data_IF_326376075841
#
_entry.id   IF_326376075841
#
_cell.length_a   1.000
_cell.length_b   1.000
_cell.length_c   1.000
_cell.angle_alpha   90.00
_cell.angle_beta   90.00
_cell.angle_gamma   90.00
#
_symmetry.space_group_name_H-M   'P 1'
#
loop_
_entity.id
_entity.type
_entity.pdbx_description
1 polymer ?
#
# COMPACT_ATOMS: atom_id res chain seq x y z
N UNK A 1 -1.92 -60.49 71.25
CA UNK A 1 -0.83 -60.54 70.49
C UNK A 1 -0.17 -59.40 69.37
N UNK A 2 -0.01 -58.44 69.95
CA UNK A 2 0.24 -57.43 68.88
C UNK A 2 1.50 -57.80 68.44
N UNK A 3 1.43 -57.63 67.07
CA UNK A 3 2.55 -57.53 66.11
C UNK A 3 2.17 -57.17 64.61
N UNK A 4 2.08 -55.80 64.54
CA UNK A 4 2.03 -55.30 63.04
C UNK A 4 3.05 -54.29 63.13
N UNK A 5 4.38 -54.59 63.22
CA UNK A 5 4.80 -53.42 63.78
C UNK A 5 5.50 -52.90 61.99
N UNK A 6 4.26 -52.20 61.03
CA UNK A 6 5.08 -51.89 60.31
C UNK A 6 6.47 -51.30 60.11
N UNK A 7 7.27 -51.44 59.64
CA UNK A 7 8.95 -50.81 59.89
C UNK A 7 8.81 -49.32 60.01
N UNK A 8 8.97 -48.44 61.47
CA UNK A 8 9.52 -46.89 60.82
C UNK A 8 10.36 -46.71 59.94
N UNK A 9 11.14 -47.36 59.54
CA UNK A 9 11.29 -46.83 58.50
C UNK A 9 10.96 -46.90 56.84
N UNK A 10 9.89 -47.66 56.63
CA UNK A 10 8.90 -47.66 55.72
C UNK A 10 8.08 -46.36 55.43
N UNK A 11 7.62 -46.20 56.78
CA UNK A 11 7.17 -44.92 56.77
C UNK A 11 8.05 -43.87 56.39
N UNK A 12 8.99 -43.94 57.05
CA UNK A 12 9.51 -42.52 56.96
C UNK A 12 10.20 -42.71 55.19
N UNK A 13 10.32 -43.71 54.42
CA UNK A 13 10.96 -43.84 53.10
C UNK A 13 9.75 -43.32 52.20
N UNK A 14 8.43 -43.45 52.52
CA UNK A 14 7.03 -43.02 51.85
C UNK A 14 6.86 -41.69 52.13
N UNK A 15 6.78 -41.00 53.52
CA UNK A 15 7.06 -39.63 53.59
C UNK A 15 8.43 -38.89 52.25
N UNK A 16 9.64 -39.46 52.75
CA UNK A 16 10.57 -38.78 51.97
C UNK A 16 10.71 -39.19 50.49
N UNK A 17 9.40 -39.73 49.31
CA UNK A 17 9.26 -40.04 48.70
C UNK A 17 7.92 -39.07 48.24
N UNK A 18 7.28 -38.82 49.19
CA UNK A 18 6.13 -37.27 48.79
C UNK A 18 7.44 -36.21 48.90
N UNK A 19 7.89 -35.40 49.63
CA UNK A 19 8.72 -34.83 49.65
C UNK A 19 9.52 -34.43 48.69
N UNK A 20 10.40 -35.41 47.95
CA UNK A 20 11.31 -35.49 47.21
C UNK A 20 9.88 -35.13 45.76
N UNK A 21 8.76 -35.70 45.24
CA UNK A 21 7.78 -35.67 44.70
C UNK A 21 7.40 -33.89 44.26
N UNK A 22 7.20 -33.95 45.82
CA UNK A 22 7.06 -32.46 46.06
C UNK A 22 7.65 -31.52 45.78
N UNK A 23 9.08 -31.62 46.44
CA UNK A 23 10.05 -30.64 45.45
C UNK A 23 10.47 -30.66 44.24
N UNK A 24 10.18 -31.56 44.05
CA UNK A 24 10.40 -32.03 41.82
C UNK A 24 9.06 -30.90 41.46
N UNK A 25 7.70 -31.47 42.02
CA UNK A 25 6.43 -30.66 41.38
C UNK A 25 6.74 -28.78 41.22
N UNK A 26 7.81 -28.61 42.75
CA UNK A 26 7.92 -27.51 42.72
C UNK A 26 8.87 -26.72 42.20
N UNK A 27 10.11 -27.41 41.66
CA UNK A 27 11.17 -26.99 40.73
C UNK A 27 10.39 -26.95 39.54
N UNK A 28 9.82 -27.77 38.86
CA UNK A 28 9.18 -27.77 37.56
C UNK A 28 8.27 -26.44 37.28
N UNK A 29 7.46 -26.46 38.46
CA UNK A 29 6.65 -24.91 38.35
C UNK A 29 7.42 -23.79 38.71
N UNK A 30 8.85 -23.73 39.42
CA UNK A 30 9.77 -22.59 38.96
C UNK A 30 10.15 -22.42 37.96
N UNK A 31 10.68 -23.46 37.06
CA UNK A 31 11.18 -23.92 35.71
C UNK A 31 10.19 -23.49 34.68
N UNK A 32 8.95 -23.49 35.04
CA UNK A 32 7.78 -23.17 34.17
C UNK A 32 7.77 -21.44 33.82
N UNK A 33 7.44 -20.97 35.02
CA UNK A 33 7.64 -19.49 35.62
C UNK A 33 8.21 -18.49 35.11
N UNK A 34 9.69 -19.09 35.39
CA UNK A 34 10.84 -18.65 34.70
C UNK A 34 11.20 -18.48 32.92
N UNK A 35 10.43 -19.70 32.34
CA UNK A 35 10.54 -19.51 31.27
C UNK A 35 9.82 -18.66 30.54
N UNK A 36 8.00 -18.48 30.94
CA UNK A 36 7.02 -17.83 30.89
C UNK A 36 7.39 -16.06 30.85
N UNK A 37 8.40 -16.19 31.53
CA UNK A 37 9.27 -14.44 32.54
C UNK A 37 10.30 -14.27 31.14
N UNK A 38 10.88 -15.47 30.86
CA UNK A 38 11.83 -15.42 29.50
C UNK A 38 10.91 -15.15 28.11
N UNK A 39 10.49 -15.63 28.07
CA UNK A 39 9.19 -15.55 26.99
C UNK A 39 8.73 -14.13 26.67
N UNK A 40 8.33 -13.48 27.69
CA UNK A 40 7.73 -12.17 28.24
C UNK A 40 8.73 -11.41 27.44
N UNK A 41 9.76 -11.23 28.44
CA UNK A 41 10.86 -10.38 28.17
C UNK A 41 12.16 -10.54 26.89
N UNK A 42 11.41 -11.48 26.13
CA UNK A 42 11.83 -11.13 24.82
C UNK A 42 10.99 -10.88 23.71
N UNK A 43 9.72 -11.26 24.03
CA UNK A 43 8.96 -11.00 22.79
C UNK A 43 8.05 -9.52 22.76
N UNK A 44 8.33 -9.02 23.98
CA UNK A 44 8.05 -7.78 24.07
C UNK A 44 8.58 -6.46 23.59
N UNK A 45 10.35 -6.23 23.39
CA UNK A 45 10.70 -5.55 22.65
C UNK A 45 11.14 -5.71 21.21
N UNK A 46 10.68 -7.37 21.10
CA UNK A 46 10.93 -7.98 19.89
C UNK A 46 9.84 -6.85 18.45
N UNK A 47 8.73 -7.44 19.21
CA UNK A 47 6.80 -6.55 18.67
C UNK A 47 7.05 -4.89 18.59
N UNK A 48 8.03 -4.53 19.41
CA UNK A 48 8.00 -3.10 19.69
C UNK A 48 8.95 -2.41 18.94
N UNK A 49 10.35 -3.71 18.60
CA UNK A 49 11.41 -3.11 17.48
C UNK A 49 10.53 -3.27 15.97
N UNK A 50 9.53 -4.28 15.87
CA UNK A 50 9.09 -4.64 14.53
C UNK A 50 7.85 -4.01 14.62
N UNK A 51 7.10 -3.27 15.04
CA UNK A 51 6.32 -1.98 15.13
C UNK A 51 6.88 -0.35 14.70
N UNK A 52 8.11 -0.52 15.28
CA UNK A 52 8.81 0.88 14.90
C UNK A 52 8.88 0.79 13.24
N UNK A 53 9.96 -0.37 13.57
CA UNK A 53 10.47 -0.66 12.13
C UNK A 53 9.16 -0.46 10.66
N UNK A 54 8.14 -1.20 10.97
CA UNK A 54 6.61 -0.64 10.17
C UNK A 54 6.54 0.48 10.29
N UNK A 55 5.96 1.51 11.25
CA UNK A 55 6.07 3.05 11.26
C UNK A 55 6.59 3.70 10.12
N UNK A 56 8.32 3.49 10.29
CA UNK A 56 9.20 4.26 9.61
C UNK A 56 8.98 3.63 8.29
N UNK A 57 8.79 2.64 8.04
CA UNK A 57 8.26 2.19 6.87
C UNK A 57 7.17 2.95 6.00
N UNK A 58 6.16 2.84 6.75
CA UNK A 58 5.02 3.54 5.94
C UNK A 58 4.98 4.76 5.64
N UNK A 59 5.84 5.74 6.31
CA UNK A 59 6.04 7.07 6.75
C UNK A 59 7.27 7.18 5.25
N UNK A 60 8.12 6.71 4.91
CA UNK A 60 8.87 6.65 3.90
C UNK A 60 7.90 6.24 2.64
N UNK A 61 7.26 4.66 2.69
CA UNK A 61 6.20 4.98 1.51
C UNK A 61 5.39 5.83 0.74
N UNK A 62 4.75 5.92 2.40
CA UNK A 62 3.58 7.96 2.02
C UNK A 62 3.80 8.54 0.93
N UNK A 63 5.37 9.20 1.23
CA UNK A 63 5.91 9.84 0.42
C UNK A 63 5.95 9.42 -1.37
N UNK A 64 6.64 7.99 -1.24
CA UNK A 64 7.02 7.38 -2.63
C UNK A 64 5.85 7.00 -3.18
N UNK A 65 4.16 6.39 -2.36
CA UNK A 65 3.57 6.62 -3.74
C UNK A 65 2.23 8.27 -3.88
N UNK A 66 2.65 9.01 -2.48
CA UNK A 66 2.16 10.55 -3.09
C UNK A 66 2.80 10.90 -4.42
N UNK A 67 4.01 11.00 -4.71
CA UNK A 67 4.82 11.41 -5.65
C UNK A 67 4.12 10.68 -6.64
N UNK A 68 4.13 9.18 -6.68
CA UNK A 68 3.64 8.59 -7.86
C UNK A 68 1.99 8.89 -7.98
N UNK A 69 1.33 9.13 -7.20
CA UNK A 69 0.11 9.70 -7.39
C UNK A 69 -0.14 11.33 -8.28
N UNK A 70 0.94 12.31 -7.70
CA UNK A 70 0.95 13.01 -8.38
C UNK A 70 1.32 13.07 -10.30
N UNK A 71 2.02 11.93 -10.54
CA UNK A 71 2.70 11.47 -11.83
C UNK A 71 1.41 10.57 -12.51
N UNK A 72 0.05 10.66 -12.04
CA UNK A 72 -0.73 10.00 -12.30
C UNK A 72 -0.54 8.22 -12.43
N UNK A 73 0.43 7.74 -11.73
CA UNK A 73 0.93 6.37 -11.69
C UNK A 73 0.07 5.40 -10.82
N UNK A 74 -1.13 5.04 -11.06
CA UNK A 74 -2.40 4.21 -10.34
C UNK A 74 -1.47 2.79 -9.94
N UNK A 75 -0.65 2.33 -9.88
CA UNK A 75 -0.12 0.76 -10.26
C UNK A 75 -0.69 0.08 -8.64
N UNK A 76 -0.55 0.79 -7.96
CA UNK A 76 -0.93 0.37 -6.17
C UNK A 76 -1.95 0.41 -5.80
N UNK A 77 -2.25 1.91 -6.09
CA UNK A 77 -3.95 2.37 -5.45
C UNK A 77 -4.79 2.22 -6.35
N UNK A 78 -6.30 1.73 -5.56
CA UNK A 78 -7.22 1.40 -6.37
C UNK A 78 -7.59 2.68 -7.45
N UNK A 79 -7.81 2.48 -8.72
CA UNK A 79 -7.94 4.05 -9.58
C UNK A 79 -8.64 5.16 -8.81
N UNK A 80 -8.95 6.02 -9.02
CA UNK A 80 -9.64 7.38 -8.92
C UNK A 80 -11.44 6.76 -9.37
N UNK A 81 -11.37 6.26 -10.46
CA UNK A 81 -12.30 6.29 -11.12
C UNK A 81 -13.19 4.85 -10.68
N UNK A 82 -13.15 4.23 -9.65
CA UNK A 82 -13.48 3.84 -8.82
C UNK A 82 -13.93 3.55 -7.62
N UNK A 83 -13.51 5.39 -7.35
CA UNK A 83 -13.88 5.16 -5.95
C UNK A 83 -14.87 7.09 -6.08
N UNK A 84 -15.74 6.65 -5.71
CA UNK A 84 -16.56 7.73 -5.72
C UNK A 84 -16.17 8.89 -5.13
N UNK A 85 -17.03 10.21 -5.23
CA UNK A 85 -15.88 11.19 -4.31
C UNK A 85 -16.45 11.68 -3.18
N UNK A 86 -17.76 11.19 -2.48
CA UNK A 86 -18.00 11.51 -1.12
C UNK A 86 -17.38 10.25 -0.45
N UNK A 87 -17.23 8.94 -1.21
CA UNK A 87 -16.48 8.04 -0.50
C UNK A 87 -14.74 7.74 -0.10
N UNK A 88 -14.37 8.64 -1.17
CA UNK A 88 -12.72 9.30 -1.11
C UNK A 88 -12.94 10.35 0.18
N UNK A 89 -13.63 10.95 0.68
CA UNK A 89 -13.56 11.95 1.48
C UNK A 89 -14.42 11.15 2.98
N UNK A 90 -15.06 10.41 2.88
CA UNK A 90 -15.35 9.75 4.17
C UNK A 90 -13.96 8.37 4.37
N UNK A 91 -13.38 8.16 3.21
CA UNK A 91 -12.03 7.53 3.87
C UNK A 91 -11.13 8.33 4.36
N UNK A 92 -10.84 9.49 3.66
CA UNK A 92 -9.96 10.56 4.19
C UNK A 92 -10.16 10.93 5.72
N UNK A 93 -11.52 10.99 6.43
CA UNK A 93 -11.94 11.67 7.69
C UNK A 93 -11.79 10.17 8.35
N UNK A 94 -11.65 8.74 7.83
CA UNK A 94 -11.46 8.02 9.10
C UNK A 94 -9.94 7.31 9.19
N UNK A 95 -9.75 7.93 8.16
CA UNK A 95 -8.04 7.19 8.22
C UNK A 95 -7.12 7.26 9.42
N UNK A 96 -6.94 8.01 9.89
CA UNK A 96 -6.43 8.49 10.94
C UNK A 96 -6.85 7.93 11.88
N UNK A 97 -8.12 7.85 12.18
CA UNK A 97 -8.87 6.58 13.54
C UNK A 97 -8.34 5.34 13.32
N UNK A 98 -8.69 4.74 11.89
CA UNK A 98 -8.43 3.61 11.86
C UNK A 98 -6.76 3.42 12.14
N UNK A 99 -5.22 4.19 10.81
CA UNK A 99 -4.05 3.73 11.22
C UNK A 99 -3.66 3.55 12.94
N UNK A 100 -4.45 4.83 13.83
CA UNK A 100 -3.86 4.03 15.37
C UNK A 100 -4.33 3.08 15.96
N UNK A 101 -5.99 2.77 15.25
CA UNK A 101 -6.46 1.69 15.58
C UNK A 101 -5.68 0.35 15.18
N UNK A 102 -5.66 0.35 14.37
CA UNK A 102 -4.66 -1.22 13.40
C UNK A 102 -3.63 -0.96 14.21
N UNK A 103 -2.39 0.17 14.51
CA UNK A 103 -1.39 -0.30 14.97
C UNK A 103 -1.79 -0.70 16.42
N UNK A 104 -2.82 -0.33 17.17
CA UNK A 104 -3.15 -1.33 18.11
C UNK A 104 -2.98 -2.48 18.55
N UNK A 105 -3.59 -3.23 17.64
CA UNK A 105 -4.43 -3.94 17.29
C UNK A 105 -3.34 -5.25 16.61
N UNK A 106 -2.75 -4.71 15.83
CA UNK A 106 -1.43 -5.09 15.26
C UNK A 106 -0.59 -5.50 15.98
N UNK A 107 -0.01 -4.29 17.18
CA UNK A 107 1.07 -4.80 18.32
C UNK A 107 0.39 -6.10 19.01
N UNK A 108 -1.13 -6.20 18.92
CA UNK A 108 -1.31 -7.40 20.27
C UNK A 108 -1.50 -8.23 19.75
N UNK A 109 -1.76 -8.32 18.70
CA UNK A 109 -1.96 -9.69 17.81
C UNK A 109 -0.28 -10.66 16.94
N UNK A 110 0.15 -9.11 16.92
CA UNK A 110 1.60 -9.57 16.52
C UNK A 110 2.56 -10.39 18.18
N UNK A 111 2.52 -9.57 19.09
CA UNK A 111 2.34 -9.77 20.45
C UNK A 111 2.28 -11.06 20.63
N UNK A 112 0.92 -11.68 21.16
CA UNK A 112 0.11 -12.75 20.58
C UNK A 112 0.42 -14.34 19.84
N UNK A 113 1.34 -13.59 18.86
CA UNK A 113 1.22 -14.92 18.00
C UNK A 113 2.81 -15.06 18.28
N UNK A 114 3.71 -13.92 18.70
CA UNK A 114 4.96 -14.08 18.51
C UNK A 114 5.28 -14.97 20.08
N UNK A 115 4.50 -14.53 21.30
CA UNK A 115 4.72 -15.54 22.29
C UNK A 115 3.89 -16.61 22.29
N UNK A 116 2.78 -17.16 21.65
CA UNK A 116 2.63 -18.14 21.23
C UNK A 116 3.54 -18.99 20.51
N UNK A 117 4.16 -18.51 19.62
CA UNK A 117 5.66 -19.52 18.82
C UNK A 117 6.62 -19.38 19.62
N UNK A 118 6.95 -18.32 20.79
CA UNK A 118 8.40 -18.62 21.82
C UNK A 118 7.49 -19.38 22.50
N UNK A 119 6.67 -19.92 22.65
CA UNK A 119 6.00 -20.78 23.83
C UNK A 119 6.09 -22.13 23.08
N UNK A 120 5.73 -22.42 21.82
CA UNK A 120 6.06 -23.45 21.20
C UNK A 120 7.49 -24.00 21.05
N UNK A 121 8.31 -23.18 21.07
CA UNK A 121 9.71 -23.19 20.76
C UNK A 121 10.30 -23.58 22.21
N UNK A 122 10.06 -23.19 23.10
CA UNK A 122 9.95 -23.29 24.68
C UNK A 122 9.82 -25.01 25.07
N UNK A 123 8.40 -25.01 24.64
CA UNK A 123 8.06 -26.41 24.85
C UNK A 123 8.42 -27.25 24.20
N UNK A 124 9.39 -27.48 22.93
CA UNK A 124 10.20 -28.28 22.30
C UNK A 124 11.46 -28.53 23.19
N UNK A 125 11.89 -27.24 23.02
CA UNK A 125 13.56 -27.52 23.90
C UNK A 125 13.03 -28.07 25.04
N UNK A 126 11.96 -27.88 26.07
CA UNK A 126 11.68 -28.55 27.16
C UNK A 126 11.63 -29.97 27.36
N UNK A 127 11.12 -30.52 26.14
CA UNK A 127 11.12 -32.25 25.87
C UNK A 127 11.87 -32.51 24.76
N UNK A 128 12.98 -32.01 24.77
CA UNK A 128 14.14 -31.79 23.21
C UNK A 128 14.94 -33.73 23.96
N UNK A 129 14.72 -34.17 24.99
CA UNK A 129 15.48 -35.14 26.19
C UNK A 129 14.75 -36.33 25.15
N UNK A 130 13.37 -36.22 25.33
CA UNK A 130 12.59 -37.31 25.14
C UNK A 130 12.49 -37.32 23.00
N UNK A 131 12.37 -36.05 22.79
CA UNK A 131 12.36 -35.99 21.13
C UNK A 131 13.39 -35.70 20.09
N UNK A 132 14.38 -36.04 20.98
CA UNK A 132 15.96 -35.73 19.88
C UNK A 132 15.53 -36.99 19.27
N UNK A 133 15.52 -37.87 19.69
CA UNK A 133 16.03 -39.33 18.70
C UNK A 133 14.64 -39.68 17.74
N UNK A 134 13.67 -39.46 18.29
CA UNK A 134 11.89 -39.40 17.60
C UNK A 134 12.22 -38.16 16.19
N UNK A 135 12.65 -37.21 15.95
CA UNK A 135 13.02 -36.02 15.19
C UNK A 135 14.13 -36.29 14.82
N UNK A 136 15.36 -36.78 15.08
CA UNK A 136 16.51 -37.27 14.18
C UNK A 136 15.81 -38.33 13.78
N UNK A 137 15.51 -39.24 14.01
CA UNK A 137 14.87 -40.54 12.84
C UNK A 137 14.40 -39.61 12.00
N UNK A 138 12.97 -38.84 12.05
CA UNK A 138 12.37 -38.37 11.00
C UNK A 138 12.98 -37.82 10.41
N UNK A 139 13.90 -37.05 10.57
CA UNK A 139 14.47 -36.52 9.63
C UNK A 139 15.78 -37.58 8.53
N UNK A 140 16.27 -38.30 9.39
CA UNK A 140 17.09 -38.98 8.86
C UNK A 140 15.71 -39.84 7.47
N UNK A 141 14.85 -39.99 7.65
CA UNK A 141 13.49 -40.45 6.76
C UNK A 141 13.09 -39.70 5.44
N UNK A 142 13.41 -38.14 6.06
CA UNK A 142 12.56 -37.26 5.22
C UNK A 142 13.83 -36.01 4.18
N UNK A 143 14.58 -36.44 5.03
CA UNK A 143 16.25 -35.43 4.06
C UNK A 143 16.02 -36.06 2.85
N UNK A 144 16.35 -37.36 2.37
CA UNK A 144 16.33 -37.86 1.03
C UNK A 144 15.03 -37.15 0.08
N UNK A 145 13.91 -37.80 0.28
CA UNK A 145 12.91 -37.08 0.00
C UNK A 145 12.72 -35.71 -0.57
N UNK A 146 13.30 -34.78 0.49
CA UNK A 146 13.78 -33.86 0.46
C UNK A 146 14.37 -33.28 -0.95
N UNK A 147 15.47 -34.01 -1.07
CA UNK A 147 16.88 -33.76 -1.64
C UNK A 147 16.38 -33.93 -2.97
N UNK A 148 16.34 -35.08 -2.96
CA UNK A 148 15.53 -36.01 -4.48
C UNK A 148 14.52 -34.62 -5.19
N UNK A 149 13.80 -33.99 -4.12
CA UNK A 149 12.69 -33.26 -4.67
C UNK A 149 13.19 -31.90 -5.03
N UNK A 150 14.13 -31.62 -4.85
CA UNK A 150 15.16 -30.42 -4.93
C UNK A 150 15.72 -30.52 -6.26
N UNK A 151 16.35 -31.80 -6.50
CA UNK A 151 17.17 -32.38 -7.74
C UNK A 151 16.14 -32.48 -8.38
N UNK A 152 15.25 -32.80 -8.23
CA UNK A 152 14.29 -33.12 -9.13
C UNK A 152 13.72 -31.76 -10.05
N UNK A 153 13.34 -30.93 -9.49
CA UNK A 153 12.84 -29.50 -9.42
C UNK A 153 14.12 -28.71 -10.45
N UNK A 154 15.42 -28.75 -9.94
CA UNK A 154 15.83 -28.02 -10.53
C UNK A 154 16.79 -28.78 -12.03
N UNK A 155 16.25 -29.78 -12.22
CA UNK A 155 16.29 -31.04 -13.30
C UNK A 155 15.04 -30.47 -14.74
N UNK A 156 14.27 -30.54 -13.72
CA UNK A 156 12.80 -29.85 -14.64
C UNK A 156 13.19 -28.50 -15.39
N UNK A 157 13.83 -27.65 -14.46
CA UNK A 157 14.14 -26.36 -14.31
C UNK A 157 15.24 -26.11 -15.76
N UNK A 158 16.05 -26.77 -15.68
CA UNK A 158 17.29 -27.17 -16.80
C UNK A 158 17.02 -27.99 -18.04
N UNK A 159 15.88 -28.94 -17.83
CA UNK A 159 15.28 -29.61 -19.41
C UNK A 159 14.25 -28.46 -19.86
N UNK A 160 13.59 -27.91 -19.22
CA UNK A 160 13.23 -26.75 -19.68
C UNK A 160 13.95 -25.37 -20.68
N UNK A 161 15.29 -24.89 -19.96
CA UNK A 161 16.08 -24.07 -20.35
C UNK A 161 16.88 -24.39 -21.21
N UNK A 162 17.15 -25.87 -21.55
CA UNK A 162 18.13 -26.55 -22.69
C UNK A 162 17.84 -27.40 -23.65
N UNK A 163 16.78 -27.83 -23.54
CA UNK A 163 15.88 -29.18 -24.11
C UNK A 163 14.35 -28.47 -25.25
N UNK A 164 13.31 -28.05 -24.02
CA UNK A 164 12.41 -27.43 -24.33
C UNK A 164 12.16 -26.16 -25.14
N UNK A 165 13.35 -25.09 -24.18
CA UNK A 165 12.79 -23.99 -25.17
C UNK A 165 13.56 -23.44 -26.29
N UNK A 166 13.32 -22.44 -26.97
CA UNK A 166 13.43 -22.35 -28.15
C UNK A 166 14.71 -21.46 -27.72
N UNK A 167 15.95 -20.85 -28.05
CA UNK A 167 16.94 -20.04 -28.31
C UNK A 167 16.91 -19.46 -26.97
N UNK A 168 16.87 -21.10 -25.48
CA UNK A 168 17.58 -21.33 -24.16
C UNK A 168 16.52 -19.86 -23.59
N UNK A 169 15.48 -19.24 -24.23
CA UNK A 169 14.52 -18.36 -23.30
C UNK A 169 13.94 -17.27 -23.78
N UNK A 170 15.31 -17.13 -25.24
CA UNK A 170 14.45 -15.86 -25.27
C UNK A 170 13.24 -15.51 -26.06
N UNK A 171 12.76 -16.93 -26.36
CA UNK A 171 11.30 -16.40 -26.88
C UNK A 171 10.92 -17.94 -26.29
N UNK A 172 9.14 -18.10 -25.79
CA UNK A 172 8.34 -18.55 -25.31
C UNK A 172 7.90 -19.86 -26.49
N UNK A 173 8.74 -19.79 -27.26
CA UNK A 173 8.62 -21.33 -27.90
C UNK A 173 8.78 -22.47 -27.99
N UNK A 174 8.41 -23.56 -27.96
CA UNK A 174 8.48 -24.99 -27.55
C UNK A 174 9.66 -25.38 -28.83
N UNK A 175 10.66 -25.88 -28.79
CA UNK A 175 11.22 -26.88 -29.87
C UNK A 175 11.13 -28.11 -30.26
N UNK A 176 11.37 -29.09 -28.80
CA UNK A 176 11.03 -30.50 -29.10
C UNK A 176 9.43 -30.57 -28.62
N UNK A 177 8.63 -30.50 -29.33
CA UNK A 177 6.80 -30.68 -28.51
C UNK A 177 6.63 -32.18 -27.79
N UNK A 178 7.06 -33.18 -28.65
CA UNK A 178 7.28 -33.97 -28.31
C UNK A 178 7.83 -34.83 -26.78
N UNK A 179 8.86 -34.25 -26.71
CA UNK A 179 9.61 -34.62 -25.41
C UNK A 179 9.00 -34.29 -24.63
N UNK A 180 8.74 -32.69 -24.75
CA UNK A 180 7.86 -32.33 -23.65
C UNK A 180 6.75 -32.83 -23.10
N UNK A 181 5.96 -33.68 -23.94
CA UNK A 181 4.70 -33.90 -23.52
C UNK A 181 5.24 -35.44 -22.94
N UNK A 182 6.26 -36.28 -23.15
CA UNK A 182 6.07 -37.36 -22.46
C UNK A 182 6.97 -36.96 -21.35
N UNK A 183 7.91 -36.15 -21.15
CA UNK A 183 8.35 -35.53 -19.75
C UNK A 183 7.23 -35.11 -18.47
N UNK A 184 6.11 -34.30 -19.50
CA UNK A 184 5.57 -33.66 -18.15
C UNK A 184 4.52 -35.04 -18.43
N UNK A 185 4.02 -35.86 -18.87
CA UNK A 185 3.26 -36.88 -18.64
C UNK A 185 4.12 -38.30 -17.47
N UNK A 186 5.19 -38.48 -17.28
CA UNK A 186 5.80 -38.76 -16.36
C UNK A 186 5.95 -38.00 -15.28
N UNK A 187 6.48 -36.85 -15.19
CA UNK A 187 6.55 -36.04 -14.22
C UNK A 187 5.18 -35.30 -13.20
N UNK A 188 3.98 -35.65 -13.98
CA UNK A 188 2.76 -35.68 -13.40
C UNK A 188 2.39 -36.03 -12.34
N UNK A 189 2.62 -37.23 -11.60
CA UNK A 189 2.51 -37.73 -10.34
C UNK A 189 3.47 -36.98 -9.41
N UNK A 190 4.80 -36.71 -9.71
CA UNK A 190 5.80 -36.01 -9.11
C UNK A 190 5.32 -34.61 -8.58
N UNK A 191 5.19 -33.80 -9.77
CA UNK A 191 4.16 -32.71 -9.44
C UNK A 191 3.24 -32.64 -8.56
N UNK A 192 2.38 -33.49 -8.14
CA UNK A 192 0.95 -33.45 -7.30
C UNK A 192 1.47 -33.69 -6.13
N UNK A 193 2.78 -34.10 -5.57
CA UNK A 193 3.01 -34.44 -4.52
C UNK A 193 3.96 -32.85 -4.19
N UNK A 194 4.42 -32.58 -5.24
CA UNK A 194 4.93 -31.31 -4.85
C UNK A 194 3.97 -29.64 -4.82
N UNK A 195 2.97 -30.44 -5.27
CA UNK A 195 1.80 -28.92 -5.07
C UNK A 195 1.11 -29.15 -3.91
N UNK A 196 0.73 -30.29 -3.60
CA UNK A 196 0.53 -30.42 -1.89
C UNK A 196 1.07 -29.63 -1.39
N UNK A 197 2.32 -30.13 -1.02
CA UNK A 197 3.91 -29.30 -0.13
C UNK A 197 3.25 -27.89 -0.12
N UNK A 198 3.58 -27.37 -1.79
CA UNK A 198 3.42 -26.07 -2.03
C UNK A 198 2.20 -25.39 -1.57
N UNK A 199 0.84 -26.06 -1.53
CA UNK A 199 -0.29 -25.43 -1.01
C UNK A 199 -0.35 -25.31 0.72
N UNK A 200 0.22 -25.81 1.62
CA UNK A 200 0.74 -25.72 2.95
C UNK A 200 1.57 -25.06 2.90
N UNK A 201 2.80 -24.57 2.44
CA UNK A 201 3.49 -23.94 2.24
C UNK A 201 2.93 -22.01 1.79
N UNK A 202 2.04 -22.21 1.30
CA UNK A 202 1.02 -20.81 0.84
C UNK A 202 0.69 -20.77 1.85
N UNK A 203 0.03 -21.52 2.97
CA UNK A 203 -0.85 -21.24 3.75
C UNK A 203 0.03 -20.52 4.94
N UNK A 204 1.15 -21.31 5.69
CA UNK A 204 1.97 -20.85 5.83
C UNK A 204 2.46 -19.55 5.54
N UNK A 205 2.86 -18.99 4.76
CA UNK A 205 3.56 -17.86 4.34
C UNK A 205 2.15 -16.65 4.33
N UNK A 206 1.10 -17.03 3.88
CA UNK A 206 0.00 -15.77 4.09
C UNK A 206 -0.15 -15.83 5.26
N UNK A 207 0.58 -16.62 6.53
CA UNK A 207 -0.25 -16.34 8.23
C UNK A 207 1.39 -15.62 8.43
N UNK A 208 2.36 -15.67 8.06
CA UNK A 208 3.62 -15.07 8.54
C UNK A 208 3.28 -13.82 7.86
N UNK A 209 3.08 -12.90 6.33
CA UNK A 209 3.06 -12.34 5.98
C UNK A 209 1.90 -11.10 6.51
N UNK A 210 0.40 -12.06 6.56
CA UNK A 210 -0.74 -11.61 7.27
C UNK A 210 -0.56 -11.00 8.58
N UNK A 211 0.15 -11.44 9.08
CA UNK A 211 0.43 -11.03 10.58
C UNK A 211 1.85 -9.90 10.98
N UNK A 212 2.28 -9.86 9.88
CA UNK A 212 3.29 -8.75 10.07
C UNK A 212 3.08 -7.40 9.38
N UNK A 213 1.90 -7.72 8.15
CA UNK A 213 0.73 -6.36 7.65
C UNK A 213 -0.06 -5.81 8.29
N UNK A 214 -0.52 -6.89 9.58
CA UNK A 214 -1.65 -6.22 10.03
C UNK A 214 -1.72 -4.58 10.35
N UNK A 215 -0.79 -4.19 11.23
CA UNK A 215 -0.63 -2.80 11.63
C UNK A 215 -0.36 -1.86 10.18
N UNK A 216 -0.55 -2.31 9.00
CA UNK A 216 -0.11 -1.00 8.05
C UNK A 216 -1.25 -1.16 6.95
N UNK A 217 -1.71 0.03 7.19
CA UNK A 217 -2.69 0.69 6.20
C UNK A 217 -2.20 0.61 4.74
N UNK A 218 -1.32 0.95 3.86
CA UNK A 218 -0.85 1.03 2.90
C UNK A 218 -0.57 -0.41 2.07
N UNK A 219 -0.79 -1.90 2.67
CA UNK A 219 -1.56 -2.74 1.91
C UNK A 219 -2.70 -3.60 2.14
N UNK A 220 -3.27 -3.98 1.49
CA UNK A 220 -4.36 -4.56 1.65
C UNK A 220 -3.70 -5.74 1.79
N UNK A 221 -4.33 -6.49 3.07
CA UNK A 221 -4.32 -8.34 3.54
C UNK A 221 -4.84 -9.38 2.20
N UNK A 222 -5.92 -8.96 2.52
CA UNK A 222 -6.74 -9.16 0.91
C UNK A 222 -6.59 -9.28 -0.52
N UNK A 223 -7.08 -10.23 -1.30
CA UNK A 223 -6.23 -10.63 -2.57
C UNK A 223 -6.80 -9.08 -3.04
N UNK A 224 -6.21 -8.76 -4.72
CA UNK A 224 -6.15 -7.56 -5.59
C UNK A 224 -7.58 -6.99 -6.04
N UNK A 225 -8.59 -8.52 -6.22
CA UNK A 225 -10.38 -8.31 -6.39
C UNK A 225 -10.83 -8.21 -5.09
N UNK A 226 -10.57 -8.50 -4.30
CA UNK A 226 -11.36 -8.24 -2.74
C UNK A 226 -10.76 -7.42 -2.38
N UNK A 227 -9.85 -6.59 -2.73
CA UNK A 227 -9.46 -4.75 -1.77
C UNK A 227 -10.23 -3.86 -1.32
N UNK A 228 -11.13 -4.13 -1.99
CA UNK A 228 -12.47 -3.12 -1.54
C UNK A 228 -13.07 -3.61 -0.25
N UNK A 229 -13.07 -4.92 -0.08
CA UNK A 229 -13.76 -5.67 1.38
C UNK A 229 -12.79 -4.87 2.44
N UNK A 230 -11.58 -4.52 2.42
CA UNK A 230 -10.66 -3.77 3.62
C UNK A 230 -10.94 -2.68 3.78
N UNK A 231 -11.68 -2.20 4.69
CA UNK A 231 -12.15 -0.83 5.48
C UNK A 231 -10.50 -0.28 5.66
N UNK A 232 -9.77 -0.82 6.08
CA UNK A 232 -8.45 0.16 6.29
C UNK A 232 -7.82 0.47 5.25
N UNK A 233 -7.48 -0.20 4.37
CA UNK A 233 -6.63 0.51 2.96
C UNK A 233 -7.71 0.86 2.21
N UNK A 234 -9.15 1.01 2.50
CA UNK A 234 -10.30 1.89 1.53
C UNK A 234 -10.00 3.03 1.93
N UNK A 235 -10.07 3.31 3.42
CA UNK A 235 -9.73 4.89 4.13
C UNK A 235 -8.31 5.30 3.49
N UNK A 236 -7.27 3.97 3.56
CA UNK A 236 -5.98 4.98 3.27
C UNK A 236 -6.06 5.28 1.85
N UNK A 237 -6.82 4.27 0.62
CA UNK A 237 -6.83 4.81 -0.73
C UNK A 237 -7.84 6.57 -0.60
N UNK A 238 -8.86 6.44 -0.12
CA UNK A 238 -9.87 7.44 0.00
C UNK A 238 -8.75 9.08 1.02
N UNK A 239 -7.79 8.91 1.70
CA UNK A 239 -6.98 10.03 2.33
C UNK A 239 -6.26 10.02 1.26
N UNK A 240 -5.18 9.03 0.80
CA UNK A 240 -4.43 9.54 -0.73
C UNK A 240 -4.94 10.65 -1.39
N UNK A 241 -6.40 10.49 -1.70
CA UNK A 241 -6.81 10.52 -3.04
C UNK A 241 -7.09 12.00 -2.62
N UNK A 242 -7.71 12.64 -1.79
CA UNK A 242 -8.07 13.76 -1.10
C UNK A 242 -6.94 14.24 -0.93
N UNK A 243 -6.26 13.85 -0.63
CA UNK A 243 -4.72 14.14 0.19
C UNK A 243 -4.03 15.02 -1.42
N UNK A 244 -3.87 13.87 -2.44
CA UNK A 244 -3.61 14.65 -3.70
C UNK A 244 -4.14 15.82 -4.68
N UNK A 245 -5.61 15.48 -3.98
CA UNK A 245 -6.06 16.96 -4.89
C UNK A 245 -6.12 17.99 -4.05
N UNK A 246 -5.86 18.20 -2.71
CA UNK A 246 -5.82 19.42 -2.02
C UNK A 246 -4.16 19.87 -2.00
N UNK A 247 -3.45 19.29 -1.71
CA UNK A 247 -1.75 19.10 -1.62
C UNK A 247 -0.89 19.33 -3.01
N UNK A 248 -1.62 19.35 -4.26
CA UNK A 248 -0.70 19.29 -5.38
C UNK A 248 0.58 20.45 -5.61
N UNK A 249 1.56 20.18 -5.61
CA UNK A 249 2.69 21.12 -5.29
C UNK A 249 2.57 21.94 -6.72
N UNK A 250 2.22 21.81 -7.82
CA UNK A 250 2.66 22.80 -9.01
C UNK A 250 1.43 23.31 -9.18
N UNK A 251 -0.24 23.16 -8.71
CA UNK A 251 -1.27 23.65 -8.25
C UNK A 251 -0.69 24.61 -7.16
N UNK A 252 -0.35 24.74 -6.21
CA UNK A 252 -0.38 25.66 -5.02
C UNK A 252 0.48 26.39 -5.49
N UNK A 253 1.76 26.64 -6.45
CA UNK A 253 2.65 27.21 -7.03
C UNK A 253 2.05 27.74 -8.02
N UNK A 254 1.28 27.63 -8.68
CA UNK A 254 0.40 28.13 -9.93
C UNK A 254 -0.17 28.82 -9.27
N UNK A 255 -0.90 29.13 -8.15
CA UNK A 255 -1.92 29.91 -7.61
C UNK A 255 -1.21 30.89 -7.41
N UNK A 256 0.34 30.10 -6.24
CA UNK A 256 0.81 31.88 -5.66
C UNK A 256 1.37 32.39 -7.08
N UNK A 257 1.79 31.92 -8.40
CA UNK A 257 2.37 33.15 -9.20
C UNK A 257 1.20 34.02 -9.39
N UNK A 258 -0.06 32.83 -9.59
CA UNK A 258 -1.42 34.34 -10.23
C UNK A 258 -1.46 35.18 -8.96
N UNK A 259 -1.58 34.87 -8.00
CA UNK A 259 -1.88 35.64 -6.67
C UNK A 259 -0.92 36.89 -6.34
N UNK A 260 0.47 36.83 -6.97
CA UNK A 260 1.41 37.47 -6.42
C UNK A 260 1.27 38.48 -8.03
N UNK A 261 1.02 38.02 -9.32
CA UNK A 261 0.63 38.81 -10.25
C UNK A 261 -0.51 39.67 -10.57
N UNK A 262 -1.65 39.03 -9.88
CA UNK A 262 -2.66 39.69 -9.71
C UNK A 262 -2.67 41.25 -8.36
N UNK A 263 -1.86 40.64 -7.64
CA UNK A 263 -1.30 42.19 -6.33
C UNK A 263 -0.51 43.01 -6.92
N UNK A 264 0.28 42.62 -7.60
CA UNK A 264 1.53 43.33 -8.31
C UNK A 264 0.36 44.24 -9.30
N UNK A 265 -0.38 44.06 -9.86
CA UNK A 265 -1.48 44.44 -11.23
C UNK A 265 -2.17 45.57 -10.39
N UNK A 266 -2.85 45.54 -8.95
CA UNK A 266 -3.68 46.00 -8.44
C UNK A 266 -2.92 47.11 -7.77
N UNK A 267 -1.77 46.86 -7.19
CA UNK A 267 -0.15 47.85 -6.64
C UNK A 267 0.16 48.82 -7.58
N UNK A 268 0.45 48.51 -9.09
CA UNK A 268 0.34 48.78 -9.75
C UNK A 268 -0.97 49.86 -10.71
N UNK A 269 -1.63 49.83 -10.49
CA UNK A 269 -2.83 50.27 -10.76
C UNK A 269 -3.31 51.39 -9.66
N UNK A 270 -2.65 51.25 -7.97
CA UNK A 270 -3.21 52.36 -6.97
C UNK A 270 -2.04 53.36 -6.78
N UNK A 271 -1.17 52.97 -7.69
CA UNK A 271 0.04 53.79 -7.67
C UNK A 271 0.42 54.83 -8.72
N UNK A 272 -1.15 54.81 -9.96
CA UNK A 272 -1.48 55.67 -10.66
C UNK A 272 -2.14 56.52 -10.16
N UNK A 273 -1.61 57.78 -10.25
CA UNK A 273 -2.21 59.14 -9.70
C UNK A 273 -3.77 59.13 -10.31
N UNK A 274 -4.80 59.36 -9.49
CA UNK A 274 -6.05 59.53 -9.14
C UNK A 274 -6.36 60.78 -10.51
N UNK A 275 -6.94 60.36 -11.67
CA UNK A 275 -7.51 61.34 -12.33
C UNK A 275 -7.67 62.69 -12.20
N UNK A 276 -7.69 63.32 -10.90
CA UNK A 276 -8.11 64.56 -10.87
C UNK A 276 -6.92 65.35 -10.22
N UNK A 277 -5.65 64.70 -10.63
CA UNK A 277 -4.19 65.75 -10.86
C UNK A 277 -3.66 65.69 -12.25
N UNK A 278 -4.48 65.68 -13.10
CA UNK A 278 -4.37 65.50 -14.43
C UNK A 278 -5.19 66.54 -15.24
N UNK A 279 -5.81 67.26 -15.21
CA UNK A 279 -6.40 68.48 -15.47
C UNK A 279 -5.55 70.27 -15.85
N UNK A 280 -4.19 69.06 -16.24
CA UNK A 280 -3.18 70.67 -16.09
C UNK A 280 -2.61 70.24 -17.41
N UNK A 281 -2.37 69.36 -18.73
CA UNK A 281 -1.80 69.35 -19.38
C UNK A 281 -2.08 68.27 -21.14
N UNK A 282 -3.09 69.32 -21.16
CA UNK A 282 -3.73 68.74 -22.69
C UNK A 282 -2.69 68.43 -24.05
N UNK A 283 -1.46 67.69 -23.91
CA UNK A 283 -0.61 67.59 -25.16
C UNK A 283 0.14 66.09 -24.69
N UNK A 284 0.28 65.74 -23.30
CA UNK A 284 0.85 64.78 -22.51
C UNK A 284 -0.32 63.47 -22.84
N UNK A 285 -1.47 63.38 -22.74
CA UNK A 285 -2.84 62.67 -22.23
C UNK A 285 -2.48 61.35 -23.24
N UNK A 286 -2.13 61.49 -24.64
CA UNK A 286 -2.30 61.01 -26.24
C UNK A 286 -1.18 59.90 -26.51
N UNK A 287 0.02 60.54 -25.79
CA UNK A 287 1.27 59.59 -25.83
C UNK A 287 1.22 58.49 -25.20
N UNK A 288 0.76 58.27 -23.80
CA UNK A 288 0.93 57.47 -22.94
C UNK A 288 -0.45 56.58 -22.89
N UNK A 289 -1.36 56.95 -23.88
CA UNK A 289 -2.57 55.95 -24.20
C UNK A 289 -1.86 54.71 -25.01
N UNK A 290 -1.04 55.71 -26.16
CA UNK A 290 -0.29 54.41 -27.57
C UNK A 290 0.58 53.66 -26.65
N UNK A 291 1.67 54.04 -25.80
CA UNK A 291 2.81 53.26 -25.27
C UNK A 291 2.26 52.22 -24.05
N UNK A 292 1.25 52.22 -24.16
CA UNK A 292 -0.24 51.23 -22.64
C UNK A 292 -0.75 50.46 -23.61
N UNK A 293 -1.19 51.15 -24.89
CA UNK A 293 -1.28 49.73 -25.95
C UNK A 293 -0.25 48.96 -26.34
N UNK A 294 0.78 49.81 -26.93
CA UNK A 294 1.72 49.05 -27.82
C UNK A 294 2.73 47.76 -26.43
N UNK A 295 2.75 48.27 -24.73
CA UNK A 295 3.22 47.33 -24.23
C UNK A 295 2.57 46.08 -24.21
N UNK A 296 1.37 46.30 -24.23
CA UNK A 296 -0.02 45.21 -24.89
C UNK A 296 0.26 44.08 -25.77
N UNK A 297 0.25 44.63 -26.81
CA UNK A 297 0.23 44.12 -28.16
C UNK A 297 1.75 43.46 -27.84
N UNK A 298 2.70 43.78 -27.83
CA UNK A 298 3.98 43.56 -27.71
C UNK A 298 4.40 42.13 -26.54
N UNK A 299 3.51 42.17 -25.15
CA UNK A 299 3.04 41.38 -24.61
C UNK A 299 2.59 40.02 -24.60
N UNK A 300 1.50 40.23 -25.70
CA UNK A 300 0.51 39.25 -26.34
C UNK A 300 1.31 38.73 -27.75
N UNK A 301 2.40 39.37 -28.66
CA UNK A 301 3.20 39.38 -29.40
C UNK A 301 3.91 37.75 -28.90
N UNK A 302 4.92 38.55 -28.14
CA UNK A 302 5.72 37.00 -26.75
C UNK A 302 4.83 36.06 -26.69
N UNK A 303 3.92 36.15 -25.88
CA UNK A 303 2.94 34.99 -25.75
C UNK A 303 2.83 33.68 -26.74
N UNK A 304 2.09 34.69 -27.72
CA UNK A 304 1.82 33.52 -28.77
C UNK A 304 3.18 32.66 -29.62
N UNK A 305 4.31 33.46 -29.54
CA UNK A 305 5.37 32.71 -30.07
C UNK A 305 5.81 31.70 -29.22
N UNK A 306 6.15 32.14 -27.61
CA UNK A 306 6.06 31.15 -26.66
C UNK A 306 5.32 30.12 -26.59
N UNK A 307 3.89 30.14 -27.08
CA UNK A 307 2.77 29.06 -27.46
C UNK A 307 3.23 28.29 -28.37
N UNK A 308 3.79 28.91 -29.45
CA UNK A 308 3.74 28.12 -30.85
C UNK A 308 5.07 26.97 -30.36
N UNK A 309 6.31 28.09 -29.81
CA UNK A 309 7.55 27.15 -29.43
C UNK A 309 6.90 25.90 -29.01
N UNK A 310 6.37 26.15 -27.51
CA UNK A 310 5.93 24.43 -26.87
C UNK A 310 4.80 24.19 -27.43
N UNK A 311 4.13 24.47 -28.77
CA UNK A 311 3.64 23.10 -29.17
C UNK A 311 4.69 22.62 -30.42
N UNK A 312 5.40 23.14 -30.99
CA UNK A 312 6.45 22.77 -32.14
C UNK A 312 7.26 21.39 -31.62
N UNK A 313 7.55 21.80 -30.02
CA UNK A 313 8.53 21.32 -29.04
C UNK A 313 7.81 19.53 -28.85
N UNK A 314 6.23 19.71 -28.97
CA UNK A 314 5.26 18.68 -28.24
C UNK A 314 4.44 18.66 -29.26
N UNK A 315 4.36 17.88 -29.77
CA UNK A 315 3.42 17.64 -31.26
C UNK A 315 2.39 16.70 -30.45
N UNK A 316 2.16 15.97 -29.44
CA UNK A 316 0.80 15.49 -28.92
C UNK A 316 0.15 16.43 -28.34
N UNK A 317 0.41 17.56 -27.75
CA UNK A 317 -0.16 19.08 -27.31
C UNK A 317 -1.06 19.74 -27.99
N UNK A 318 -0.37 19.58 -29.02
CA UNK A 318 -1.14 20.40 -30.75
C UNK A 318 -2.30 19.55 -30.88
N UNK A 319 -2.80 18.25 -30.92
CA UNK A 319 -3.89 16.96 -31.13
C UNK A 319 -4.67 17.66 -29.75
N UNK A 320 -4.22 17.42 -28.59
CA UNK A 320 -4.95 17.54 -27.09
C UNK A 320 -5.78 18.94 -27.33
N UNK A 321 -4.75 19.93 -27.29
CA UNK A 321 -5.76 21.34 -27.52
C UNK A 321 -6.51 21.37 -28.42
N UNK A 322 -6.26 20.90 -30.04
CA UNK A 322 -7.29 21.26 -30.88
C UNK A 322 -8.66 20.32 -30.10
N UNK A 323 -8.52 19.59 -29.63
CA UNK A 323 -9.84 18.90 -29.25
C UNK A 323 -10.64 19.81 -27.82
N UNK A 324 -9.56 20.25 -27.05
CA UNK A 324 -10.05 20.88 -26.03
C UNK A 324 -10.65 22.16 -26.23
N UNK A 325 -10.69 22.64 -27.62
CA UNK A 325 -11.07 24.01 -27.83
C UNK A 325 -12.21 23.79 -28.59
N UNK A 326 -12.27 22.77 -29.20
CA UNK A 326 -13.77 22.35 -29.99
C UNK A 326 -14.58 21.78 -28.80
N UNK A 327 -14.10 21.07 -27.96
CA UNK A 327 -15.15 21.29 -26.25
C UNK A 327 -15.76 22.16 -26.05
N UNK A 328 -14.87 23.09 -25.74
CA UNK A 328 -15.10 24.85 -24.99
C UNK A 328 -16.08 25.40 -26.34
N UNK A 329 -15.65 25.20 -27.35
CA UNK A 329 -16.72 25.51 -28.53
C UNK A 329 -18.27 25.27 -28.73
N UNK A 330 -18.15 23.67 -28.17
CA UNK A 330 -19.30 22.98 -28.44
C UNK A 330 -20.57 23.47 -26.91
N UNK A 331 -19.25 23.46 -26.09
CA UNK A 331 -19.86 23.93 -24.93
C UNK A 331 -20.88 25.66 -24.92
N UNK A 332 -20.05 26.29 -25.10
CA UNK A 332 -20.29 27.88 -25.56
C UNK A 332 -21.47 27.41 -26.23
N UNK A 333 -21.30 26.96 -27.13
CA UNK A 333 -23.23 26.59 -27.99
C UNK A 333 -23.80 26.68 -27.24
N UNK A 334 -23.86 24.91 -26.64
CA UNK A 334 -25.15 24.37 -26.12
C UNK A 334 -25.28 25.85 -24.55
N UNK A 335 -24.48 26.34 -24.18
CA UNK A 335 -25.21 27.31 -22.94
C UNK A 335 -25.64 28.66 -23.78
N UNK A 336 -25.49 29.22 -24.80
CA UNK A 336 -26.06 30.07 -25.97
C UNK A 336 -27.63 29.27 -26.17
N UNK A 337 -27.39 28.49 -26.52
CA UNK A 337 -29.03 28.05 -26.77
C UNK A 337 -29.97 27.43 -25.40
N UNK A 338 -29.53 27.01 -24.78
CA UNK A 338 -30.45 26.68 -23.37
C UNK A 338 -30.55 28.35 -22.91
N UNK A 339 -29.69 29.41 -22.80
CA UNK A 339 -30.09 30.65 -22.57
C UNK A 339 -31.01 31.20 -23.52
N UNK A 340 -30.83 31.21 -24.83
CA UNK A 340 -32.04 31.75 -25.63
C UNK A 340 -33.04 30.37 -25.90
N UNK A 341 -32.93 29.13 -24.98
CA UNK A 341 -34.45 28.75 -25.04
C UNK A 341 -34.95 29.18 -23.61
N UNK A 342 -34.10 29.17 -22.28
CA UNK A 342 -34.99 30.10 -21.48
C UNK A 342 -35.48 31.82 -21.58
N UNK A 343 -34.46 32.20 -22.10
CA UNK A 343 -35.23 33.88 -22.51
C UNK A 343 -36.66 33.32 -23.64
N UNK A 344 -36.55 32.25 -24.00
CA UNK A 344 -37.78 32.24 -25.17
C UNK A 344 -39.19 31.67 -24.32
N UNK A 345 -39.38 30.76 -23.23
CA UNK A 345 -39.82 30.24 -22.28
C UNK A 345 -40.81 31.28 -21.79
N UNK A 346 -42.40 31.27 -21.55
CA UNK A 346 -43.36 32.10 -21.11
C UNK A 346 -42.96 32.40 -19.65
N UNK A 347 -43.36 33.84 -18.98
CA UNK A 347 -43.17 34.03 -18.11
C UNK A 347 -43.87 32.75 -16.73
N UNK A 348 -44.99 32.31 -16.71
CA UNK A 348 -45.95 31.25 -16.09
C UNK A 348 -45.25 30.44 -15.86
N UNK A 349 -44.20 29.68 -16.61
CA UNK A 349 -43.24 28.25 -16.37
C UNK A 349 -42.06 28.35 -15.78
N UNK A 350 -41.39 29.47 -15.39
CA UNK A 350 -40.49 30.10 -14.76
C UNK A 350 -40.39 29.31 -13.11
N UNK A 351 -41.55 29.25 -12.17
CA UNK A 351 -41.56 28.97 -11.35
C UNK A 351 -40.83 27.37 -10.66
N UNK A 352 -41.97 26.33 -11.91
CA UNK A 352 -41.47 25.11 -11.55
C UNK A 352 -40.52 24.70 -11.84
N UNK A 353 -39.04 25.75 -11.99
CA UNK A 353 -37.89 24.54 -12.48
C UNK A 353 -36.85 24.93 -11.07
N UNK A 354 -37.26 25.59 -10.26
CA UNK A 354 -36.14 25.74 -8.81
C UNK A 354 -37.11 24.30 -7.86
N UNK A 355 -36.31 23.05 -7.62
CA UNK A 355 -36.11 21.86 -6.94
C UNK A 355 -34.89 20.90 -7.04
#
# INVERSE_FOLDING_TARGET
>A
MIDKGINYVDYLTILRGYEQEATELLNAAKYSVFCVRVILLITLPLTFVIGVVMIVQSLANYRYLLRKLYARNYCHLTPKDEIGNSSALVGSMRYAGYQVGYIVWGFLIQFLLLTLVASILTAVIQLWSFLDTWIIDKIHALWPVLLTSFVVNIIQLLLAKFFFLQERGEQLAIENRRLFFIMTYFMFFYNIFIGLVSCLLRILKSMILGSLFIPRLDHSVLPRKFQRFDPGFHAFCGFMHVESAHTHSVIMVFISILQAESFNTLKANSEKPSLKSMMGKGIATVNGTYDMVQSKRSRKARWKWLLAYTLIQNPTLCLERKIALAKQKNESIIMTVLQDNYEATPAEEKIDIQI
#
